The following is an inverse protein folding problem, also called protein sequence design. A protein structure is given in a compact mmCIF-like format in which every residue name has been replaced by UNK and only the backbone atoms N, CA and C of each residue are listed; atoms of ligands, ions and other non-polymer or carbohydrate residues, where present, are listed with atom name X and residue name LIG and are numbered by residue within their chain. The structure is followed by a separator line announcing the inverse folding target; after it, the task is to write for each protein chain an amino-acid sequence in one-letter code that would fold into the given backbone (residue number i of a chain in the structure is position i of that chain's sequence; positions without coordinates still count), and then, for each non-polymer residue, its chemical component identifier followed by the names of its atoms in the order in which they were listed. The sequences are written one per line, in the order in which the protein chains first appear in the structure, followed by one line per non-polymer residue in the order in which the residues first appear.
data_IF_219440644213
#
_entry.id   IF_219440644213
#
_cell.length_a   1.000
_cell.length_b   1.000
_cell.length_c   1.000
_cell.angle_alpha   90.00
_cell.angle_beta   90.00
_cell.angle_gamma   90.00
#
_symmetry.space_group_name_H-M   'P 1'
#
loop_
_entity.id
_entity.type
_entity.pdbx_description
1 polymer ?
#
# COMPACT_ATOMS: atom_id res chain seq x y z
N UNK A 1 -8.93 -13.76 6.82
CA UNK A 1 -8.32 -13.05 6.15
C UNK A 1 -6.75 -13.12 6.30
N UNK A 2 -5.94 -12.76 5.11
CA UNK A 2 -4.16 -12.75 5.58
C UNK A 2 -3.66 -11.77 6.46
N UNK A 3 -3.37 -11.64 7.08
CA UNK A 3 -2.49 -10.40 7.87
C UNK A 3 -1.51 -9.56 7.74
N UNK A 4 -1.07 -9.83 6.28
CA UNK A 4 -0.09 -9.27 5.65
C UNK A 4 -0.44 -8.05 5.66
N UNK A 5 0.50 -6.73 5.84
CA UNK A 5 0.09 -5.21 6.08
C UNK A 5 -0.40 -4.74 4.45
N UNK A 6 -0.48 -4.96 3.74
CA UNK A 6 -1.09 -4.39 2.39
C UNK A 6 -2.46 -5.03 2.32
N UNK A 7 -3.51 -6.18 3.55
CA UNK A 7 -4.73 -6.32 3.40
C UNK A 7 -5.08 -6.02 4.69
N UNK A 8 -4.94 -5.27 4.95
CA UNK A 8 -5.19 -4.43 6.79
C UNK A 8 -6.45 -3.55 6.35
N UNK A 9 -7.28 -3.84 7.17
CA UNK A 9 -8.77 -3.12 7.33
C UNK A 9 -8.23 -1.57 7.42
N UNK A 10 -8.97 -0.79 7.26
CA UNK A 10 -8.92 0.72 7.18
C UNK A 10 -9.98 1.23 7.74
N UNK A 11 -9.59 2.57 8.39
CA UNK A 11 -10.46 3.61 9.73
C UNK A 11 -10.16 5.27 9.42
N UNK A 12 -10.96 5.91 9.68
CA UNK A 12 -10.55 7.33 9.77
C UNK A 12 -9.48 7.49 10.88
N UNK A 13 -9.63 6.85 12.37
CA UNK A 13 -8.48 6.73 13.37
C UNK A 13 -7.80 5.70 12.90
N UNK A 14 -6.46 5.98 12.31
CA UNK A 14 -5.47 4.91 12.22
C UNK A 14 -3.86 5.23 12.53
N UNK A 15 -2.96 4.83 13.25
CA UNK A 15 -1.87 4.75 13.01
C UNK A 15 -0.70 4.09 12.03
N UNK A 16 0.48 4.47 11.77
CA UNK A 16 1.01 3.28 11.11
C UNK A 16 0.25 2.67 9.64
N UNK A 17 -0.05 3.16 9.17
CA UNK A 17 -1.49 2.61 7.82
C UNK A 17 -1.79 1.34 8.28
N UNK A 18 -2.38 1.50 9.71
CA UNK A 18 -2.50 -0.01 10.23
C UNK A 18 -1.94 -1.26 10.26
N UNK A 19 -0.57 -0.69 10.42
CA UNK A 19 0.27 -1.86 10.70
C UNK A 19 1.28 -2.09 11.62
N UNK A 20 1.97 -2.71 11.87
CA UNK A 20 3.43 -3.15 12.90
C UNK A 20 4.48 -4.17 12.60
N UNK A 21 5.51 -4.10 12.72
CA UNK A 21 6.60 -5.06 12.59
C UNK A 21 6.35 -6.18 13.79
N UNK A 22 7.00 -7.29 13.34
CA UNK A 22 7.26 -8.33 14.37
C UNK A 22 9.20 -8.67 13.65
N UNK A 23 9.88 -8.15 15.21
CA UNK A 23 11.09 -9.09 14.84
C UNK A 23 11.54 -9.81 15.52
N UNK A 24 12.22 -10.95 14.98
CA UNK A 24 12.39 -12.03 15.35
C UNK A 24 14.12 -12.25 15.49
N UNK A 25 14.76 -12.36 16.42
CA UNK A 25 16.34 -12.52 16.44
C UNK A 25 16.72 -14.40 17.14
N UNK A 26 17.76 -14.80 16.84
CA UNK A 26 17.95 -16.25 17.25
C UNK A 26 18.90 -15.45 18.84
N UNK A 27 17.81 -15.98 20.14
CA UNK A 27 18.76 -15.95 21.07
C UNK A 27 19.34 -16.95 22.17
N UNK A 28 19.95 -17.16 22.69
CA UNK A 28 20.98 -18.19 23.81
C UNK A 28 20.85 -19.62 22.78
N UNK A 29 21.13 -20.60 23.94
CA UNK A 29 21.47 -21.65 23.00
C UNK A 29 20.03 -22.66 22.14
N UNK A 30 20.26 -23.52 21.18
CA UNK A 30 19.66 -24.17 20.28
C UNK A 30 18.56 -24.72 21.31
N UNK A 31 17.10 -24.95 20.89
CA UNK A 31 15.99 -25.06 21.87
C UNK A 31 15.20 -23.90 22.54
N UNK A 32 15.94 -22.73 22.58
CA UNK A 32 15.42 -21.44 23.58
C UNK A 32 14.84 -20.73 22.57
N UNK A 33 13.53 -20.14 22.86
CA UNK A 33 12.74 -19.14 22.23
C UNK A 33 13.47 -18.19 21.87
N UNK A 34 13.40 -17.55 20.38
CA UNK A 34 13.95 -16.87 19.67
C UNK A 34 13.55 -15.22 20.80
N UNK A 35 14.19 -14.25 20.54
CA UNK A 35 13.82 -12.97 21.14
C UNK A 35 12.65 -12.37 19.99
N UNK A 36 11.17 -11.70 20.45
CA UNK A 36 10.76 -11.12 19.87
C UNK A 36 10.37 -9.51 20.19
N UNK A 37 10.50 -9.11 19.40
CA UNK A 37 9.92 -7.46 19.46
C UNK A 37 9.07 -6.97 18.98
N UNK A 38 8.07 -6.49 19.33
CA UNK A 38 7.03 -5.67 18.32
C UNK A 38 7.60 -4.11 18.29
N UNK A 39 7.06 -3.83 16.88
CA UNK A 39 7.51 -2.17 16.59
C UNK A 39 5.79 -1.40 15.92
N UNK A 40 5.69 -0.77 16.40
CA UNK A 40 5.73 0.08 18.11
C UNK A 40 5.46 -0.91 18.77
N UNK A 41 5.99 -0.83 20.27
CA UNK A 41 5.69 -1.59 21.73
C UNK A 41 4.71 -1.35 22.33
N UNK A 42 3.13 -0.97 21.84
CA UNK A 42 2.09 -0.96 22.73
C UNK A 42 1.14 -1.96 23.18
N UNK A 43 0.75 -1.82 24.12
CA UNK A 43 0.09 -2.45 24.68
C UNK A 43 -1.02 -3.58 24.13
N UNK A 44 -1.63 -2.76 23.08
CA UNK A 44 -2.76 -3.24 22.38
C UNK A 44 -1.97 -5.12 21.64
N UNK A 45 -1.00 -4.50 21.45
CA UNK A 45 -0.09 -5.76 21.04
C UNK A 45 0.76 -6.44 21.63
N UNK A 46 -0.53 -7.78 21.71
CA UNK A 46 0.35 -9.05 23.05
C UNK A 46 1.26 -9.94 22.30
N UNK A 47 2.32 -9.99 22.66
CA UNK A 47 3.38 -11.30 22.16
C UNK A 47 3.01 -12.76 22.59
N UNK A 48 3.01 -13.70 21.86
CA UNK A 48 3.07 -14.55 22.49
C UNK A 48 4.16 -15.59 21.05
N UNK A 49 5.21 -16.36 22.05
CA UNK A 49 6.50 -16.69 21.63
C UNK A 49 6.16 -17.95 21.80
N UNK A 50 6.41 -18.72 20.49
CA UNK A 50 6.00 -20.25 20.25
C UNK A 50 7.08 -20.88 19.38
N UNK A 51 8.27 -19.88 18.80
CA UNK A 51 8.85 -20.32 18.12
C UNK A 51 10.17 -21.06 19.00
N UNK A 52 11.11 -21.67 18.48
CA UNK A 52 12.40 -22.31 19.12
C UNK A 52 13.48 -21.83 17.97
N UNK A 53 14.61 -21.59 18.60
CA UNK A 53 15.85 -21.54 17.94
C UNK A 53 16.38 -22.87 17.03
N UNK A 54 16.71 -22.90 16.30
CA UNK A 54 17.16 -24.83 16.06
C UNK A 54 18.66 -24.23 15.31
N UNK A 55 19.35 -25.29 14.72
CA UNK A 55 20.71 -25.40 14.31
C UNK A 55 20.80 -25.65 13.64
N UNK A 56 19.46 -26.09 12.78
CA UNK A 56 19.46 -25.93 11.29
C UNK A 56 19.72 -24.64 10.44
N UNK A 57 20.20 -24.81 9.11
CA UNK A 57 20.15 -23.62 8.11
C UNK A 57 18.53 -23.05 7.88
N UNK A 58 17.53 -23.70 7.90
CA UNK A 58 16.17 -23.35 7.81
C UNK A 58 15.46 -22.48 8.47
N UNK A 59 15.15 -21.46 8.44
CA UNK A 59 13.82 -20.44 9.06
C UNK A 59 12.61 -20.76 8.79
N UNK A 60 11.13 -21.31 9.31
CA UNK A 60 10.38 -21.14 9.31
C UNK A 60 9.14 -20.54 10.28
N UNK A 61 9.18 -19.23 10.19
CA UNK A 61 8.50 -18.48 11.28
C UNK A 61 7.33 -18.57 10.49
N UNK A 62 6.27 -18.50 11.09
CA UNK A 62 4.35 -17.93 11.11
C UNK A 62 4.20 -16.85 12.11
N UNK A 63 3.83 -15.85 11.83
CA UNK A 63 2.52 -14.80 12.42
C UNK A 63 1.57 -14.75 12.58
N UNK A 64 1.19 -15.24 13.58
CA UNK A 64 -0.43 -15.28 13.53
C UNK A 64 -1.81 -14.40 14.67
N UNK A 65 -2.28 -13.90 13.87
CA UNK A 65 -2.82 -12.40 14.96
C UNK A 65 -4.19 -13.11 15.02
N UNK A 66 -4.90 -12.91 16.73
CA UNK A 66 -6.09 -13.07 16.94
C UNK A 66 -6.60 -12.07 17.54
N UNK A 67 -7.61 -11.38 17.29
CA UNK A 67 -8.61 -10.55 17.84
C UNK A 67 -9.40 -10.51 18.49
N UNK A 68 -8.88 -9.67 19.83
CA UNK A 68 -9.64 -9.99 21.19
C UNK A 68 -9.95 -8.34 21.13
N UNK A 69 -11.30 -8.67 22.61
CA UNK A 69 -12.00 -7.51 22.98
C UNK A 69 -11.69 -6.00 22.53
N UNK A 70 -10.26 -5.61 23.37
CA UNK A 70 -9.56 -4.86 23.78
C UNK A 70 -7.96 -4.79 23.61
N UNK A 71 -7.38 -6.25 22.55
CA UNK A 71 -6.01 -6.12 22.54
C UNK A 71 -6.22 -7.47 21.78
N UNK A 72 -4.82 -7.43 20.95
CA UNK A 72 -4.53 -8.41 19.71
C UNK A 72 -3.53 -9.14 20.36
N UNK A 73 -3.86 -10.64 20.08
CA UNK A 73 -2.71 -11.43 20.42
C UNK A 73 -1.37 -11.96 19.47
N UNK A 74 -0.30 -11.49 19.27
CA UNK A 74 0.37 -11.28 17.98
C UNK A 74 1.40 -13.01 18.51
N UNK A 75 1.13 -14.11 18.13
CA UNK A 75 1.83 -15.22 18.07
C UNK A 75 2.44 -15.66 16.91
N UNK A 76 3.79 -15.80 17.61
CA UNK A 76 5.04 -16.40 16.48
C UNK A 76 5.19 -17.77 16.85
N UNK A 77 5.07 -18.54 15.64
CA UNK A 77 5.46 -20.06 15.63
C UNK A 77 6.80 -20.56 14.60
N UNK A 78 6.97 -21.72 14.72
CA UNK A 78 7.89 -22.36 14.04
C UNK A 78 9.19 -22.25 14.76
N UNK A 79 9.97 -22.05 13.61
CA UNK A 79 11.85 -22.37 14.02
C UNK A 79 12.26 -21.33 12.99
N UNK A 80 13.16 -20.61 14.18
CA UNK A 80 14.40 -19.81 13.43
C UNK A 80 15.75 -20.27 13.35
N UNK A 81 16.14 -20.45 12.63
CA UNK A 81 17.91 -21.00 12.70
C UNK A 81 18.63 -19.82 13.52
N UNK A 82 19.60 -20.53 14.44
CA UNK A 82 20.76 -19.65 15.19
C UNK A 82 21.77 -19.16 14.74
N UNK A 83 21.97 -19.50 13.12
CA UNK A 83 22.57 -18.39 12.27
C UNK A 83 22.22 -17.54 11.47
N UNK A 84 20.34 -17.54 11.69
CA UNK A 84 19.95 -16.29 11.27
C UNK A 84 20.07 -15.24 11.31
N UNK A 85 19.90 -14.16 10.46
CA UNK A 85 20.04 -12.47 10.79
C UNK A 85 18.19 -12.34 11.41
N UNK A 86 18.44 -11.50 11.80
CA UNK A 86 16.74 -10.43 12.04
C UNK A 86 15.85 -10.74 11.04
N UNK A 87 14.80 -11.26 11.57
CA UNK A 87 13.86 -11.61 10.89
C UNK A 87 12.51 -10.40 10.78
N UNK A 88 11.86 -9.47 9.64
CA UNK A 88 11.03 -8.92 10.04
C UNK A 88 9.85 -9.37 9.36
N UNK A 89 8.58 -9.35 10.25
CA UNK A 89 7.50 -9.64 9.47
C UNK A 89 6.40 -8.54 10.04
N UNK A 90 6.16 -7.48 8.84
CA UNK A 90 4.92 -6.36 8.74
C UNK A 90 3.44 -6.71 8.56
N UNK A 91 2.70 -6.82 9.59
CA UNK A 91 1.69 -7.32 9.89
C UNK A 91 0.53 -6.10 9.80
N UNK A 92 -0.69 -6.03 9.44
CA UNK A 92 -2.02 -4.91 9.70
C UNK A 92 -2.15 -5.22 11.04
N UNK A 93 -3.06 -4.91 11.49
CA UNK A 93 -3.59 -5.02 12.82
C UNK A 93 -5.23 -5.07 12.52
N UNK A 94 -6.34 -5.86 13.53
CA UNK A 94 -7.41 -6.16 13.41
C UNK A 94 -8.70 -5.11 13.68
N UNK A 95 -8.16 -3.81 14.50
CA UNK A 95 -8.40 -2.64 14.77
C UNK A 95 -8.11 -1.71 15.11
N UNK A 96 -7.72 -0.77 13.35
CA UNK A 96 -7.03 0.32 13.35
C UNK A 96 -7.26 1.74 14.39
N UNK A 97 -8.73 1.69 14.70
CA UNK A 97 -9.17 2.69 15.87
C UNK A 97 -8.42 2.01 17.39
N UNK A 98 -8.65 1.00 17.70
CA UNK A 98 -7.94 0.64 19.00
C UNK A 98 -6.21 0.53 19.15
N UNK A 99 -5.73 -0.27 17.52
CA UNK A 99 -4.57 0.10 17.56
C UNK A 99 -4.21 1.62 17.72
N UNK A 100 -4.62 2.64 17.25
CA UNK A 100 -4.16 4.20 17.04
C UNK A 100 -4.55 4.78 18.32
N UNK A 101 -5.47 4.38 18.94
CA UNK A 101 -5.87 4.98 20.63
C UNK A 101 -4.41 4.40 21.58
N UNK A 102 -4.10 2.96 21.22
CA UNK A 102 -3.17 2.39 22.03
C UNK A 102 -1.24 3.04 21.32
N UNK A 103 -1.57 3.61 20.27
CA UNK A 103 0.10 4.23 19.98
C UNK A 103 -0.34 5.64 20.30
N UNK A 104 -0.96 5.76 20.47
CA UNK A 104 -1.57 7.28 21.27
C UNK A 104 -1.23 7.52 22.62
N UNK A 105 -1.69 6.43 22.92
CA UNK A 105 -1.60 6.41 24.46
C UNK A 105 -0.22 6.15 25.21
N UNK A 106 0.48 5.27 24.29
CA UNK A 106 2.07 4.88 24.51
C UNK A 106 2.84 6.72 24.54
N UNK A 107 2.31 7.47 23.70
CA UNK A 107 3.07 8.55 23.20
C UNK A 107 2.80 9.64 24.62
N UNK A 108 2.08 9.33 24.98
CA UNK A 108 1.59 10.38 25.73
C UNK A 108 2.02 9.90 27.63
N UNK A 109 2.74 8.49 27.87
CA UNK A 109 3.22 7.96 28.66
C UNK A 109 4.91 8.32 28.49
N UNK A 110 5.06 7.80 27.35
CA UNK A 110 6.93 8.55 26.80
C UNK A 110 6.67 10.00 27.05
N UNK A 111 5.50 11.28 27.20
CA UNK A 111 5.46 12.49 27.59
C UNK A 111 5.47 12.64 29.24
N UNK A 112 5.51 11.78 29.87
CA UNK A 112 5.05 11.57 31.92
C UNK A 112 3.29 12.09 31.32
N UNK A 113 2.51 11.72 30.63
CA UNK A 113 1.26 12.14 31.07
C UNK A 113 0.28 11.01 31.02
N UNK A 114 -0.11 10.38 32.21
CA UNK A 114 -0.58 9.63 33.09
C UNK A 114 -2.30 9.62 32.80
N UNK A 115 -2.59 8.49 31.95
CA UNK A 115 -4.58 8.50 32.16
C UNK A 115 -5.10 8.25 33.67
N UNK A 116 -6.15 8.46 33.71
CA UNK A 116 -6.60 7.89 35.04
C UNK A 116 -7.86 7.05 34.40
N UNK A 117 -8.04 6.48 33.34
CA UNK A 117 -8.78 5.87 32.85
C UNK A 117 -8.61 4.48 31.96
N UNK A 118 -9.44 3.73 31.54
CA UNK A 118 -9.17 3.00 30.34
C UNK A 118 -9.61 3.35 28.88
N UNK A 119 -8.83 3.50 27.68
CA UNK A 119 -9.05 3.46 26.51
C UNK A 119 -10.56 2.99 26.13
N UNK A 120 -11.21 3.53 24.89
CA UNK A 120 -12.67 3.42 24.93
C UNK A 120 -12.57 4.16 23.45
N UNK A 121 -12.85 3.17 22.48
CA UNK A 121 -13.92 4.52 20.87
C UNK A 121 -15.03 4.89 22.01
N UNK A 122 -14.98 5.96 21.29
CA UNK A 122 -16.63 6.40 21.40
C UNK A 122 -16.63 7.89 20.04
N UNK A 123 -17.64 7.91 20.12
CA UNK A 123 -17.78 9.78 19.04
C UNK A 123 -17.43 10.81 19.65
N UNK A 124 -16.68 11.69 19.41
CA UNK A 124 -16.78 13.20 19.41
C UNK A 124 -17.72 13.59 20.29
N UNK A 125 -18.39 14.04 21.42
CA UNK A 125 -19.22 14.67 21.45
C UNK A 125 -19.49 15.52 22.63
N UNK A 126 -18.58 15.24 23.30
CA UNK A 126 -18.31 15.97 24.45
C UNK A 126 -17.02 16.30 25.01
N UNK A 127 -16.26 17.40 24.33
CA UNK A 127 -14.85 17.64 24.55
C UNK A 127 -14.71 19.47 24.33
N UNK A 128 -14.08 19.43 24.68
CA UNK A 128 -13.20 21.36 23.75
C UNK A 128 -12.16 20.42 22.55
N UNK A 129 -12.29 20.94 22.22
CA UNK A 129 -10.77 21.13 20.61
C UNK A 129 -9.64 21.58 21.56
N UNK A 130 -8.70 21.03 21.90
CA UNK A 130 -7.45 20.98 22.19
C UNK A 130 -6.40 21.44 20.95
N UNK A 131 -6.21 20.85 20.37
CA UNK A 131 -5.30 20.83 19.10
C UNK A 131 -5.87 20.17 17.71
N UNK A 132 -5.52 20.94 16.49
CA UNK A 132 -6.28 20.22 15.13
C UNK A 132 -4.50 20.31 14.80
N UNK A 133 -4.68 19.01 13.84
CA UNK A 133 -3.32 18.60 13.54
C UNK A 133 -3.39 18.30 11.98
N UNK A 134 -2.89 18.97 11.16
CA UNK A 134 -3.03 19.05 9.79
C UNK A 134 -2.17 18.44 9.40
N UNK A 135 -2.50 17.36 8.44
CA UNK A 135 -1.42 16.30 8.04
C UNK A 135 -0.90 16.69 6.34
N UNK A 136 -0.19 15.99 6.10
CA UNK A 136 0.41 17.19 4.43
C UNK A 136 -0.40 16.78 3.47
N UNK A 137 -0.07 17.97 1.91
CA UNK A 137 -0.47 18.37 1.43
C UNK A 137 -1.27 17.10 0.71
N UNK A 138 -2.56 16.96 0.28
CA UNK A 138 -2.57 15.64 -0.66
C UNK A 138 -1.95 15.45 -2.09
N UNK A 139 -1.12 16.05 -2.51
CA UNK A 139 -0.49 16.01 -3.24
C UNK A 139 1.08 14.57 -2.93
N UNK A 140 1.21 15.02 -1.42
CA UNK A 140 2.50 14.10 -0.51
C UNK A 140 1.53 12.72 -0.48
N UNK A 141 0.56 12.59 -0.12
CA UNK A 141 -0.64 11.19 0.18
C UNK A 141 -0.62 10.32 -1.40
N UNK A 142 -0.69 11.40 -2.53
CA UNK A 142 -0.80 10.70 -3.71
C UNK A 142 0.32 10.05 -4.15
N UNK A 143 1.82 11.19 -4.21
CA UNK A 143 3.36 10.29 -4.19
C UNK A 143 3.11 9.18 -3.70
N UNK A 144 2.80 9.28 -2.09
CA UNK A 144 3.17 7.67 -0.90
C UNK A 144 2.56 6.91 -1.74
N UNK A 145 1.39 6.84 -2.13
CA UNK A 145 0.16 5.94 -2.40
C UNK A 145 1.25 5.29 -3.85
N UNK A 146 1.38 6.06 -4.99
CA UNK A 146 1.56 5.81 -6.33
C UNK A 146 3.20 4.99 -6.07
N UNK A 147 4.37 5.79 -5.16
CA UNK A 147 5.55 5.37 -5.36
C UNK A 147 5.74 3.75 -4.66
N UNK A 148 4.89 3.75 -2.96
CA UNK A 148 5.10 2.59 -2.58
C UNK A 148 3.68 1.06 -2.51
N UNK A 149 2.63 2.29 -3.67
CA UNK A 149 1.60 1.14 -3.82
C UNK A 149 0.97 0.79 -2.75
N UNK A 150 0.90 1.88 -1.77
CA UNK A 150 0.04 1.90 -0.40
C UNK A 150 -1.27 1.35 -0.71
N UNK A 151 -2.06 0.60 -0.36
CA UNK A 151 -3.43 0.20 -0.28
C UNK A 151 -4.08 0.91 0.87
N UNK A 152 -3.80 0.99 2.33
CA UNK A 152 -4.64 2.07 3.21
C UNK A 152 -4.59 3.05 2.57
N UNK A 153 -3.21 3.59 1.95
CA UNK A 153 -3.82 5.42 1.55
C UNK A 153 -4.57 5.30 0.43
N UNK A 154 -4.39 4.38 -0.32
CA UNK A 154 -5.52 4.38 -1.88
C UNK A 154 -7.09 4.01 -0.77
N UNK A 155 -7.27 3.06 -0.32
CA UNK A 155 -8.51 2.78 0.56
C UNK A 155 -9.25 4.69 1.51
N UNK A 156 -8.32 4.78 2.09
CA UNK A 156 -8.17 6.53 2.32
C UNK A 156 -8.46 7.74 1.74
N UNK A 157 -8.26 7.15 0.11
CA UNK A 157 -7.96 8.48 -0.29
C UNK A 157 -9.68 8.36 -0.87
N UNK A 158 -9.91 7.42 -1.52
CA UNK A 158 -11.11 6.62 -2.05
C UNK A 158 -12.35 7.24 -0.92
N UNK A 159 -12.46 6.91 0.41
CA UNK A 159 -13.55 7.11 1.52
C UNK A 159 -13.44 8.59 1.54
N UNK A 160 -12.45 9.36 1.52
CA UNK A 160 -12.00 10.72 1.83
C UNK A 160 -12.66 11.31 0.89
N UNK A 161 -12.54 11.20 -0.54
CA UNK A 161 -13.48 11.22 -1.70
C UNK A 161 -15.25 11.51 -1.52
N UNK A 162 -15.36 10.39 -0.99
CA UNK A 162 -16.32 9.80 -0.91
C UNK A 162 -17.18 10.82 0.40
N UNK A 163 -16.57 11.16 1.22
CA UNK A 163 -16.66 11.81 2.61
C UNK A 163 -17.06 13.69 1.93
N UNK A 164 -16.29 14.05 1.29
CA UNK A 164 -15.77 15.13 0.70
C UNK A 164 -16.89 15.34 -0.48
N UNK A 165 -17.18 14.80 -1.07
CA UNK A 165 -18.52 15.28 -2.42
C UNK A 165 -19.73 14.61 -1.88
N UNK A 166 -19.89 13.53 -0.99
CA UNK A 166 -21.59 13.18 -0.60
C UNK A 166 -21.42 13.16 0.79
N UNK A 167 -20.67 13.68 1.51
CA UNK A 167 -21.07 13.45 2.89
C UNK A 167 -20.49 12.76 4.18
N UNK A 168 -20.01 12.77 5.27
CA UNK A 168 -19.88 11.80 5.81
C UNK A 168 -20.95 10.29 6.63
N UNK A 169 -20.83 9.34 7.37
CA UNK A 169 -19.12 8.75 6.49
C UNK A 169 -18.62 8.31 5.21
N UNK A 170 -17.85 8.56 5.17
CA UNK A 170 -16.76 8.15 3.61
C UNK A 170 -16.91 6.86 3.37
N UNK A 171 -17.62 6.07 2.39
CA UNK A 171 -17.67 4.88 1.92
C UNK A 171 -16.80 4.84 0.77
N UNK A 172 -16.39 3.07 0.56
CA UNK A 172 -16.00 2.93 -1.07
C UNK A 172 -16.93 3.38 -2.17
N UNK A 173 -18.15 3.31 -2.42
CA UNK A 173 -19.09 3.33 -2.53
C UNK A 173 -19.30 4.58 -2.97
N UNK A 174 -19.80 5.85 -1.90
CA UNK A 174 -19.60 7.00 -2.47
C UNK A 174 -18.08 7.65 -2.90
N UNK A 175 -17.56 7.20 -2.83
CA UNK A 175 -15.87 7.56 -3.05
C UNK A 175 -15.68 7.21 -4.66
N UNK A 176 -16.02 6.18 -5.46
CA UNK A 176 -15.86 5.54 -6.57
C UNK A 176 -17.22 6.15 -7.09
N UNK A 177 -18.49 6.67 -6.71
CA UNK A 177 -19.40 7.31 -7.04
C UNK A 177 -18.90 8.95 -7.70
N UNK A 178 -17.86 9.43 -6.54
CA UNK A 178 -17.47 10.95 -6.49
C UNK A 178 -16.37 10.50 -7.80
N UNK A 179 -15.41 9.51 -7.71
CA UNK A 179 -14.45 10.11 -8.59
C UNK A 179 -14.72 9.57 -10.19
N UNK A 180 -16.13 8.72 -10.27
CA UNK A 180 -16.49 8.15 -11.80
C UNK A 180 -17.30 9.63 -12.15
N UNK A 181 -17.79 10.05 -11.62
CA UNK A 181 -18.57 11.53 -11.99
C UNK A 181 -17.40 12.49 -12.56
N UNK A 182 -16.42 12.29 -11.71
CA UNK A 182 -15.29 13.69 -12.30
C UNK A 182 -14.48 13.03 -13.31
N UNK A 183 -14.14 11.52 -13.24
CA UNK A 183 -13.46 10.93 -14.56
C UNK A 183 -14.33 11.14 -16.28
N UNK A 184 -15.51 10.77 -15.65
CA UNK A 184 -16.73 11.02 -16.80
C UNK A 184 -16.51 12.60 -17.13
N UNK A 185 -17.15 13.14 -16.74
CA UNK A 185 -17.33 14.48 -16.60
C UNK A 185 -16.05 15.10 -17.52
N UNK A 186 -14.71 14.62 -17.25
CA UNK A 186 -13.28 14.81 -18.05
C UNK A 186 -13.32 14.06 -19.51
N UNK A 187 -14.29 13.27 -19.82
CA UNK A 187 -14.39 12.76 -21.16
C UNK A 187 -14.00 11.34 -20.99
N UNK A 188 -13.55 10.69 -19.65
CA UNK A 188 -13.03 9.36 -19.84
C UNK A 188 -14.33 8.52 -19.79
N UNK A 189 -14.13 7.49 -20.86
CA UNK A 189 -15.27 6.24 -20.60
C UNK A 189 -14.95 5.55 -19.97
N UNK A 190 -15.96 4.68 -18.80
CA UNK A 190 -15.62 4.34 -17.97
C UNK A 190 -16.74 3.19 -18.19
N UNK A 191 -17.50 3.28 -19.26
CA UNK A 191 -19.15 1.94 -19.47
C UNK A 191 -18.48 0.77 -19.22
N UNK A 192 -17.38 0.22 -19.42
CA UNK A 192 -16.63 -0.99 -19.61
C UNK A 192 -16.02 -1.60 -18.29
N UNK A 193 -15.63 -0.35 -17.33
CA UNK A 193 -14.83 -0.20 -16.20
C UNK A 193 -15.97 -0.55 -14.64
N UNK A 194 -15.09 -1.70 -14.35
CA UNK A 194 -15.93 -1.98 -12.87
C UNK A 194 -14.69 -1.40 -11.92
N UNK A 195 -15.13 -0.68 -10.64
CA UNK A 195 -14.37 -0.19 -9.66
C UNK A 195 -14.62 0.07 -8.20
N UNK A 196 -14.36 -0.38 -7.27
CA UNK A 196 -15.04 -0.73 -6.57
C UNK A 196 -14.16 -0.82 -4.79
N UNK A 197 -12.92 -0.42 -5.36
CA UNK A 197 -11.73 -0.07 -3.86
C UNK A 197 -11.38 1.05 -4.62
N UNK A 198 -10.23 1.57 -3.82
CA UNK A 198 -9.01 2.48 -3.66
C UNK A 198 -7.44 2.54 -4.54
N UNK A 199 -7.04 0.98 -4.26
CA UNK A 199 -6.45 -0.03 -4.06
C UNK A 199 -5.61 -0.87 -5.72
N UNK A 200 -6.97 -0.69 -5.53
CA UNK A 200 -6.40 -1.93 -6.84
C UNK A 200 -6.86 -3.62 -5.80
N UNK A 201 -6.96 -3.83 -5.10
CA UNK A 201 -6.41 -4.81 -4.22
C UNK A 201 -7.80 -5.79 -4.54
N UNK A 202 -9.28 -5.28 -4.95
CA UNK A 202 -10.41 -6.52 -4.84
C UNK A 202 -9.87 -6.80 -6.80
N UNK A 203 -10.52 -8.46 -6.34
CA UNK A 203 -10.41 -8.74 -7.01
C UNK A 203 -11.82 -8.70 -8.19
N UNK A 204 -12.49 -8.22 -7.72
CA UNK A 204 -13.73 -7.42 -8.50
C UNK A 204 -13.74 -6.44 -9.47
N UNK A 205 -12.57 -5.68 -9.41
CA UNK A 205 -11.97 -4.28 -10.27
C UNK A 205 -11.84 -4.84 -11.87
N UNK A 206 -12.41 -4.28 -12.37
CA UNK A 206 -11.99 -4.17 -14.37
C UNK A 206 -11.80 -3.31 -14.75
N UNK A 207 -10.96 -2.93 -15.79
CA UNK A 207 -10.31 -1.95 -16.06
C UNK A 207 -9.64 -2.32 -17.60
N UNK A 208 -10.06 -1.42 -18.76
CA UNK A 208 -8.94 -1.49 -19.86
C UNK A 208 -8.01 -0.95 -20.09
N UNK A 209 -6.79 -1.20 -20.72
CA UNK A 209 -5.28 -0.63 -21.01
C UNK A 209 -5.70 0.60 -21.82
N UNK A 210 -6.94 0.58 -22.44
CA UNK A 210 -7.24 1.44 -22.74
C UNK A 210 -7.89 2.99 -22.01
N UNK A 211 -9.06 2.64 -21.34
CA UNK A 211 -9.27 3.54 -20.32
C UNK A 211 -7.67 4.09 -19.39
N UNK A 212 -6.79 2.84 -19.13
CA UNK A 212 -5.80 3.65 -18.54
C UNK A 212 -5.06 5.04 -19.21
N UNK A 213 -4.37 4.34 -20.40
CA UNK A 213 -4.12 5.44 -21.27
C UNK A 213 -4.71 6.66 -21.64
N UNK A 214 -6.21 6.63 -21.49
CA UNK A 214 -6.77 7.67 -21.79
C UNK A 214 -6.81 8.34 -20.42
N UNK A 215 -6.91 7.81 -19.25
CA UNK A 215 -6.50 8.71 -17.52
C UNK A 215 -5.20 8.69 -17.64
N UNK A 216 -4.22 8.51 -18.16
CA UNK A 216 -3.07 8.24 -18.11
C UNK A 216 -2.71 10.18 -19.05
N UNK A 217 -3.68 10.01 -19.98
CA UNK A 217 -3.92 11.26 -21.39
C UNK A 217 -4.08 12.48 -20.29
N UNK A 218 -5.19 12.00 -19.57
CA UNK A 218 -5.92 13.12 -19.52
C UNK A 218 -5.29 14.04 -18.08
N UNK A 219 -4.84 13.27 -17.20
CA UNK A 219 -3.79 13.45 -16.16
C UNK A 219 -2.05 14.49 -16.31
N UNK A 220 -1.93 13.82 -17.88
CA UNK A 220 -0.21 14.87 -18.24
C UNK A 220 -1.35 16.11 -18.59
N UNK A 221 -2.37 15.96 -19.58
CA UNK A 221 -2.65 17.48 -20.21
C UNK A 221 -3.47 18.27 -18.93
N UNK A 222 -3.74 17.96 -18.13
CA UNK A 222 -3.95 18.81 -16.79
C UNK A 222 -3.27 19.60 -16.22
N UNK A 223 -3.32 21.32 -16.19
CA UNK A 223 -2.09 21.55 -15.90
C UNK A 223 -2.13 22.08 -14.25
N UNK A 224 -3.29 21.53 -13.49
CA UNK A 224 -3.74 21.67 -11.89
C UNK A 224 -2.95 20.72 -11.48
N UNK A 225 -2.48 19.32 -12.27
CA UNK A 225 -2.02 18.50 -11.13
C UNK A 225 -1.13 17.00 -11.70
N UNK A 226 -1.06 17.51 -13.06
CA UNK A 226 -0.43 16.48 -14.05
C UNK A 226 0.95 16.74 -13.53
N UNK A 227 1.66 17.80 -13.08
CA UNK A 227 3.47 17.44 -13.13
C UNK A 227 2.93 16.75 -11.81
N UNK A 228 2.39 17.48 -10.13
CA UNK A 228 2.44 16.34 -9.56
C UNK A 228 2.34 14.29 -9.49
N UNK A 229 0.94 14.55 -10.52
CA UNK A 229 0.95 12.99 -10.62
C UNK A 229 2.23 11.99 -11.20
N UNK A 230 2.49 12.94 -12.34
CA UNK A 230 3.63 12.14 -12.86
C UNK A 230 5.23 12.29 -12.19
N UNK A 231 5.20 12.78 -11.65
CA UNK A 231 6.80 13.29 -10.33
C UNK A 231 5.55 11.72 -9.27
N UNK A 232 4.54 11.77 -9.24
CA UNK A 232 4.54 10.26 -7.99
C UNK A 232 4.43 9.21 -8.22
N UNK A 233 4.79 8.64 -9.88
CA UNK A 233 5.00 7.20 -10.20
C UNK A 233 6.40 7.12 -9.79
N UNK A 234 6.49 5.99 -9.66
CA UNK A 234 7.81 5.23 -10.18
C UNK A 234 8.67 5.46 -10.75
N UNK A 235 10.06 5.46 -10.66
CA UNK A 235 11.03 5.71 -11.72
C UNK A 235 11.76 4.50 -11.57
N UNK A 236 11.85 4.12 -13.03
CA UNK A 236 12.64 2.72 -13.52
C UNK A 236 14.28 2.82 -12.63
N UNK A 237 14.97 2.06 -12.14
CA UNK A 237 16.57 1.89 -11.23
C UNK A 237 16.48 2.89 -10.79
N UNK A 238 15.71 3.45 -10.15
CA UNK A 238 15.29 4.69 -9.20
C UNK A 238 14.44 4.66 -8.28
N UNK A 239 13.62 4.31 -7.72
CA UNK A 239 12.95 4.42 -6.89
C UNK A 239 11.21 4.06 -6.60
N UNK A 240 10.46 3.98 -5.60
CA UNK A 240 9.01 3.27 -5.65
C UNK A 240 9.42 1.87 -5.57
N UNK A 241 7.94 1.37 -6.28
CA UNK A 241 7.98 -0.40 -6.79
C UNK A 241 9.07 -0.55 -8.18
N UNK A 242 9.88 0.69 -8.75
CA UNK A 242 10.80 0.01 -9.93
C UNK A 242 12.24 0.48 -9.32
N UNK A 243 12.59 0.87 -8.34
CA UNK A 243 14.04 1.08 -7.63
C UNK A 243 14.81 0.37 -8.17
N UNK A 244 14.64 -1.19 -8.28
CA UNK A 244 15.37 -2.34 -8.53
C UNK A 244 14.88 -2.87 -9.53
N UNK A 245 14.29 -2.53 -10.45
CA UNK A 245 13.33 -2.94 -11.65
C UNK A 245 13.61 -1.76 -12.78
N UNK A 246 13.30 -2.65 -14.02
CA UNK A 246 13.33 -1.82 -15.39
C UNK A 246 14.44 -0.78 -16.21
N UNK A 247 15.53 -1.45 -15.10
CA UNK A 247 16.86 -0.57 -15.48
C UNK A 247 17.25 -0.02 -16.88
N UNK A 248 16.75 -1.15 -17.46
CA UNK A 248 16.83 -1.08 -19.38
C UNK A 248 15.98 0.13 -19.81
N UNK A 249 15.14 0.32 -19.28
CA UNK A 249 14.69 1.97 -19.78
C UNK A 249 14.85 2.86 -18.49
N UNK A 250 15.20 2.56 -17.49
CA UNK A 250 16.11 3.59 -16.64
C UNK A 250 15.43 5.14 -16.34
N UNK A 251 15.81 6.24 -15.85
CA UNK A 251 15.13 7.29 -16.32
C UNK A 251 14.15 7.65 -16.85
N UNK A 252 13.88 6.91 -17.76
CA UNK A 252 13.26 7.51 -19.01
C UNK A 252 11.74 7.10 -18.87
N UNK A 253 11.58 5.81 -17.87
CA UNK A 253 10.24 5.43 -17.62
C UNK A 253 9.69 5.77 -15.77
N UNK A 254 8.37 5.91 -16.27
CA UNK A 254 7.50 6.28 -14.85
C UNK A 254 6.16 5.58 -15.10
N UNK A 255 6.32 4.45 -14.11
CA UNK A 255 5.06 3.80 -14.26
C UNK A 255 4.49 3.28 -13.09
N UNK A 256 3.41 3.06 -13.21
CA UNK A 256 2.70 2.15 -11.80
C UNK A 256 2.70 1.06 -11.78
N UNK A 257 2.86 0.54 -11.02
CA UNK A 257 3.17 -1.36 -11.20
C UNK A 257 1.73 -1.62 -10.63
N UNK A 258 1.41 -2.86 -10.38
CA UNK A 258 0.11 -3.81 -10.11
C UNK A 258 0.77 -5.49 -10.42
N UNK A 259 0.51 -5.99 -8.76
CA UNK A 259 0.43 -7.54 -8.46
C UNK A 259 -0.25 -7.81 -8.25
N UNK A 260 -0.99 -8.86 -7.86
CA UNK A 260 -1.95 -9.71 -7.30
C UNK A 260 -1.09 -11.34 -7.90
N UNK A 261 -1.58 -12.52 -6.99
CA UNK A 261 -2.29 -14.06 -7.41
C UNK A 261 -2.90 -13.83 -8.88
N UNK A 262 -1.81 -14.27 -10.08
CA UNK A 262 -2.60 -14.55 -11.29
C UNK A 262 -2.88 -13.37 -12.08
N UNK A 263 -2.14 -12.03 -11.70
CA UNK A 263 -2.36 -10.64 -11.86
C UNK A 263 -1.10 -10.12 -11.89
N UNK A 264 -0.74 -9.03 -12.87
CA UNK A 264 0.42 -8.23 -13.33
C UNK A 264 0.23 -7.26 -13.89
N UNK A 265 0.71 -5.89 -13.61
CA UNK A 265 0.82 -4.95 -14.87
C UNK A 265 1.89 -3.72 -15.02
N UNK A 266 2.02 -2.73 -15.68
CA UNK A 266 2.25 -1.64 -15.65
C UNK A 266 2.10 -1.08 -16.48
N UNK A 267 1.51 0.39 -15.91
CA UNK A 267 1.11 1.26 -16.83
C UNK A 267 1.62 2.79 -16.42
N UNK A 268 1.80 3.96 -17.67
CA UNK A 268 2.56 4.97 -17.29
C UNK A 268 3.21 5.22 -18.33
N UNK A 269 4.15 6.45 -18.32
CA UNK A 269 5.23 6.66 -19.39
C UNK A 269 6.13 6.73 -19.80
N UNK A 270 6.83 6.51 -20.56
CA UNK A 270 8.50 6.08 -21.22
C UNK A 270 8.36 7.11 -22.42
N UNK A 271 9.66 7.90 -22.28
CA UNK A 271 10.17 8.68 -23.03
C UNK A 271 10.90 7.71 -24.45
N UNK A 272 11.05 7.89 -25.69
CA UNK A 272 11.45 7.15 -26.71
C UNK A 272 12.07 7.36 -26.65
N UNK A 273 13.15 6.77 -27.86
CA UNK A 273 14.51 6.75 -29.02
C UNK A 273 14.46 8.32 -29.29
N UNK A 274 13.75 9.18 -29.93
CA UNK A 274 13.27 10.05 -30.80
C UNK A 274 12.27 11.67 -29.33
N UNK A 275 12.83 11.05 -28.19
CA UNK A 275 12.31 11.95 -27.41
C UNK A 275 11.00 12.27 -27.45
N UNK A 276 10.23 11.42 -27.83
CA UNK A 276 8.50 11.31 -27.71
C UNK A 276 8.10 10.64 -26.23
N UNK A 277 7.49 11.30 -25.76
CA UNK A 277 6.49 10.32 -24.55
C UNK A 277 5.45 9.83 -24.45
N UNK A 278 5.53 8.74 -24.85
CA UNK A 278 4.36 7.39 -25.01
C UNK A 278 3.53 7.23 -23.63
N UNK A 279 1.94 7.06 -24.10
CA UNK A 279 1.59 6.24 -22.72
C UNK A 279 1.41 5.13 -23.11
N UNK A 280 1.53 4.30 -21.80
CA UNK A 280 1.45 2.79 -22.49
C UNK A 280 0.21 2.20 -21.33
N UNK A 281 0.06 1.33 -21.35
CA UNK A 281 -0.67 0.08 -20.04
C UNK A 281 -0.64 -1.42 -20.32
N UNK A 282 0.05 -2.29 -19.75
CA UNK A 282 0.05 -3.58 -19.84
C UNK A 282 -0.72 -4.16 -18.92
N UNK A 283 -1.63 -4.86 -19.28
CA UNK A 283 -2.73 -6.20 -17.68
C UNK A 283 -2.66 -7.17 -18.15
N UNK A 284 -1.88 -8.45 -17.40
CA UNK A 284 -1.59 -9.66 -17.99
C UNK A 284 -2.31 -10.40 -16.66
N UNK A 285 -3.76 -11.61 -17.16
CA UNK A 285 -4.40 -12.33 -16.58
C UNK A 285 -4.06 -13.52 -16.48
N UNK A 286 -4.35 -14.19 -15.30
CA UNK A 286 -3.77 -15.62 -15.35
C UNK A 286 -2.79 -16.03 -16.36
N UNK A 287 -1.14 -15.42 -16.46
CA UNK A 287 0.04 -15.96 -16.67
C UNK A 287 0.01 -17.31 -16.47
N UNK A 288 0.64 -18.26 -17.30
CA UNK A 288 1.28 -19.84 -16.39
C UNK A 288 2.62 -19.60 -15.99
N UNK A 289 3.81 -18.09 -16.34
CA UNK A 289 4.46 -17.74 -15.66
C UNK A 289 4.38 -17.30 -14.21
N UNK A 290 5.72 -17.67 -13.64
CA UNK A 290 5.52 -16.82 -12.36
C UNK A 290 5.27 -15.47 -12.34
N UNK A 291 4.57 -15.36 -11.04
CA UNK A 291 4.62 -13.51 -10.99
C UNK A 291 6.41 -12.63 -11.09
N UNK A 292 7.19 -13.07 -10.85
CA UNK A 292 8.52 -12.44 -11.05
C UNK A 292 8.93 -12.34 -12.42
N UNK A 293 8.81 -13.58 -13.11
CA UNK A 293 8.94 -13.64 -14.77
C UNK A 293 8.00 -12.64 -15.69
N UNK A 294 6.85 -12.42 -15.28
CA UNK A 294 6.14 -11.68 -15.76
C UNK A 294 6.27 -10.47 -15.67
N UNK A 295 6.66 -9.98 -13.98
CA UNK A 295 7.43 -8.80 -13.94
C UNK A 295 8.43 -8.43 -15.15
N UNK A 296 9.57 -9.29 -14.82
CA UNK A 296 10.60 -8.86 -16.20
C UNK A 296 10.07 -8.90 -17.21
N UNK A 297 9.42 -9.88 -17.58
CA UNK A 297 8.83 -9.23 -19.34
C UNK A 297 8.32 -7.98 -19.61
N UNK A 298 7.17 -6.79 -18.50
CA UNK A 298 7.22 -5.97 -18.02
C UNK A 298 7.98 -4.87 -18.85
N UNK A 299 9.16 -5.23 -17.81
CA UNK A 299 10.32 -4.23 -17.59
C UNK A 299 11.27 -4.24 -19.00
N UNK A 300 10.90 -5.11 -19.76
CA UNK A 300 11.45 -5.15 -20.90
C UNK A 300 10.75 -4.93 -21.99
N UNK A 301 9.67 -4.87 -21.98
CA UNK A 301 8.73 -4.38 -22.68
C UNK A 301 8.68 -2.38 -23.07
N UNK A 302 8.49 -2.04 -21.27
CA UNK A 302 8.91 -0.82 -21.10
C UNK A 302 10.24 -0.35 -21.33
N UNK A 303 11.32 -1.13 -21.78
CA UNK A 303 12.96 -1.08 -22.36
C UNK A 303 12.72 -0.91 -23.39
N UNK A 304 12.24 -1.51 -24.27
CA UNK A 304 12.06 -1.89 -25.69
C UNK A 304 11.23 -0.47 -26.39
N UNK A 305 10.21 0.05 -25.74
CA UNK A 305 9.63 1.31 -25.79
C UNK A 305 10.11 2.15 -25.69
N UNK A 306 11.24 2.72 -24.19
CA UNK A 306 12.32 3.57 -24.68
C UNK A 306 13.48 3.58 -25.33
N UNK A 307 13.36 2.59 -26.38
CA UNK A 307 14.55 2.60 -27.67
C UNK A 307 14.02 2.60 -28.78
N UNK A 308 12.28 3.07 -28.78
CA UNK A 308 11.28 2.94 -30.19
C UNK A 308 11.52 4.04 -30.79
N UNK A 309 12.00 3.98 -32.54
CA UNK A 309 11.42 5.32 -33.04
C UNK A 309 10.05 5.78 -33.09
N UNK A 310 10.03 6.74 -33.63
CA UNK A 310 8.39 7.43 -34.52
C UNK A 310 7.63 6.25 -34.21
N UNK A 311 6.71 6.90 -33.40
CA UNK A 311 5.26 5.91 -33.28
C UNK A 311 4.62 6.60 -33.79
N UNK A 312 4.16 6.32 -35.08
CA UNK A 312 2.75 6.72 -36.13
C UNK A 312 1.45 6.29 -35.10
N UNK A 313 0.86 7.23 -34.84
CA UNK A 313 -0.86 6.33 -34.59
C UNK A 313 -1.29 5.89 -35.92
N UNK A 314 -1.81 4.49 -35.52
CA UNK A 314 -3.46 4.58 -36.75
C UNK A 314 -4.44 5.18 -36.05
N UNK A 315 -4.93 5.70 -36.24
CA UNK A 315 -6.53 6.60 -36.75
C UNK A 315 -6.89 4.95 -36.34
#
# INVERSE_FOLDING_TARGET
PTSRAYFGPVAALAANYGAFEVLAEPAGPIGSPPVLRIDPPVAYLVPANQARTVGTRKSRLSVIRQKRPSAEQVSVKGTLSISASQRRFARSVADPVQYAGAVFDMQLQALGITRGGELRIGAGGCGYELEVFEGPALATAVRRFLKWSNNFIGETLVKGLGAAGLGPPGTWEKGVQVARSELEELGVDLSTTRWVDGSGLSRENRVSPRTLVDVLGLARSHYRFGPEFEAGLPIGGADGTLEERAEGAGAHLRAKTGLLTGVAGLSGYVLNGEGERLRFAILTNGPTQSALGVMEALDEFAAVLSRSGKVTARN
#
